data_IF_993681814571
#
_entry.id   IF_993681814571
#
_cell.length_a   1.000
_cell.length_b   1.000
_cell.length_c   1.000
_cell.angle_alpha   90.00
_cell.angle_beta   90.00
_cell.angle_gamma   90.00
#
_symmetry.space_group_name_H-M   'P 1'
#
loop_
_entity.id
_entity.type
_entity.pdbx_description
1 polymer ?
#
# COMPACT_ATOMS: atom_id res chain seq x y z
N UNK A 1 -11.40 -2.27 -20.41
CA UNK A 1 -9.95 -2.54 -19.06
C UNK A 1 -10.22 -3.13 -18.08
N UNK A 2 -9.15 -4.27 -17.99
CA UNK A 2 -10.23 -5.01 -16.84
C UNK A 2 -9.20 -4.44 -15.84
N UNK A 3 -9.83 -4.32 -14.28
CA UNK A 3 -9.32 -3.67 -12.70
C UNK A 3 -9.25 -5.04 -11.80
N UNK A 4 -8.14 -5.33 -11.28
CA UNK A 4 -7.92 -5.92 -10.70
C UNK A 4 -7.57 -5.04 -9.09
N UNK A 5 -8.20 -5.82 -7.78
CA UNK A 5 -7.83 -5.10 -6.16
C UNK A 5 -7.23 -7.13 -6.13
N UNK A 6 -5.81 -7.15 -6.05
CA UNK A 6 -5.74 -8.62 -5.56
C UNK A 6 -5.48 -8.75 -4.06
N UNK A 7 -5.90 -7.57 -3.18
CA UNK A 7 -6.31 -7.71 -1.60
C UNK A 7 -7.61 -6.78 -1.01
N UNK A 8 -8.65 -7.20 -1.66
CA UNK A 8 -9.70 -6.22 -1.61
C UNK A 8 -10.59 -5.84 -0.59
N UNK A 9 -9.88 -6.08 0.57
CA UNK A 9 -10.89 -6.29 1.72
C UNK A 9 -12.45 -6.38 1.65
N UNK A 10 -13.05 -4.91 1.96
CA UNK A 10 -14.75 -5.13 1.72
C UNK A 10 -15.03 -4.60 0.11
N UNK A 11 -14.11 -4.37 -0.60
CA UNK A 11 -14.78 -3.55 -1.80
C UNK A 11 -14.37 -2.25 -1.78
N UNK A 12 -13.73 -1.72 -1.42
CA UNK A 12 -13.83 0.03 -1.25
C UNK A 12 -13.58 0.09 -2.48
N UNK A 13 -11.75 0.02 -2.85
CA UNK A 13 -11.63 0.24 -4.00
C UNK A 13 -12.50 0.03 -5.57
N UNK A 14 -12.64 -1.08 -5.49
CA UNK A 14 -13.83 -1.90 -6.25
C UNK A 14 -14.82 -0.92 -6.52
N UNK A 15 -15.74 -0.87 -5.52
CA UNK A 15 -17.26 0.01 -5.26
C UNK A 15 -16.52 1.69 -5.85
N UNK A 16 -15.87 2.67 -5.41
CA UNK A 16 -15.30 3.66 -6.27
C UNK A 16 -15.08 3.36 -7.45
N UNK A 17 -14.41 2.79 -8.21
CA UNK A 17 -14.40 2.54 -9.52
C UNK A 17 -15.59 2.37 -10.40
N UNK A 18 -16.70 1.33 -9.80
CA UNK A 18 -17.62 1.16 -10.31
C UNK A 18 -18.44 1.88 -10.43
N UNK A 19 -18.64 2.71 -9.30
CA UNK A 19 -18.99 4.54 -8.83
C UNK A 19 -18.98 5.57 -10.59
N UNK A 20 -17.59 5.33 -10.34
CA UNK A 20 -16.97 6.62 -10.97
C UNK A 20 -16.95 6.01 -12.87
N UNK A 21 -16.22 5.02 -13.22
CA UNK A 21 -17.05 4.39 -14.10
C UNK A 21 -18.83 4.00 -15.13
N UNK A 22 -19.98 4.06 -13.98
CA UNK A 22 -20.83 4.04 -13.91
C UNK A 22 -21.48 5.40 -14.20
N UNK A 23 -21.23 6.57 -13.92
CA UNK A 23 -21.55 7.80 -14.00
C UNK A 23 -20.68 8.46 -15.41
N UNK A 24 -19.61 7.97 -15.88
CA UNK A 24 -18.86 8.23 -17.19
C UNK A 24 -19.51 8.18 -18.04
N UNK A 25 -19.26 6.80 -17.70
CA UNK A 25 -19.12 5.94 -19.13
C UNK A 25 -20.75 4.97 -19.30
N UNK A 26 -21.08 4.40 -18.50
CA UNK A 26 -22.22 3.33 -18.39
C UNK A 26 -23.85 4.82 -19.16
N UNK A 27 -24.10 4.15 -20.83
CA UNK A 27 -24.94 4.59 -21.62
C UNK A 27 -25.82 3.76 -21.58
N UNK A 28 -25.74 2.39 -21.28
CA UNK A 28 -27.28 1.43 -21.99
C UNK A 28 -26.46 0.58 -20.91
N UNK A 29 -27.40 -0.50 -21.48
CA UNK A 29 -27.15 -2.19 -21.00
C UNK A 29 -25.82 -2.97 -21.32
N UNK A 30 -25.19 -2.43 -22.73
CA UNK A 30 -23.83 -3.00 -23.01
C UNK A 30 -23.01 -2.73 -22.09
N UNK A 31 -22.73 -1.45 -21.96
CA UNK A 31 -21.51 -1.04 -21.17
C UNK A 31 -21.58 -1.16 -19.66
N UNK A 32 -23.04 -1.18 -19.24
CA UNK A 32 -23.25 -1.90 -17.85
C UNK A 32 -22.86 -3.60 -17.56
N UNK A 33 -22.70 -4.22 -18.85
CA UNK A 33 -22.36 -5.65 -18.85
C UNK A 33 -20.89 -5.81 -18.70
N UNK A 34 -20.17 -4.64 -19.31
CA UNK A 34 -18.57 -4.43 -19.65
C UNK A 34 -18.06 -4.06 -18.22
N UNK A 35 -18.83 -3.18 -17.68
CA UNK A 35 -18.53 -2.65 -16.69
C UNK A 35 -18.16 -4.06 -14.78
N UNK A 36 -19.55 -4.88 -15.57
CA UNK A 36 -19.37 -6.09 -14.28
C UNK A 36 -18.68 -7.05 -14.56
N UNK A 37 -17.92 -7.06 -15.65
CA UNK A 37 -16.98 -8.02 -16.45
C UNK A 37 -15.59 -7.79 -16.03
N UNK A 38 -15.63 -6.11 -16.20
CA UNK A 38 -13.69 -5.53 -15.70
C UNK A 38 -13.47 -5.57 -14.32
N UNK A 39 -14.86 -5.77 -13.80
CA UNK A 39 -13.73 -5.24 -11.78
C UNK A 39 -13.79 -7.28 -11.48
N UNK A 40 -12.54 -7.34 -10.84
CA UNK A 40 -11.99 -8.40 -10.35
C UNK A 40 -11.37 -7.74 -8.83
N UNK A 41 -11.47 -9.33 -7.93
CA UNK A 41 -11.01 -9.02 -6.56
C UNK A 41 -10.85 -9.81 -5.98
N UNK A 42 -9.97 -9.98 -5.16
CA UNK A 42 -9.63 -11.21 -4.18
C UNK A 42 -9.58 -10.68 -3.06
N UNK A 43 -9.95 -11.32 -2.21
CA UNK A 43 -9.57 -11.33 -0.33
C UNK A 43 -9.32 -12.87 0.24
N UNK A 44 -8.67 -13.14 1.05
CA UNK A 44 -8.23 -14.25 1.33
C UNK A 44 -8.99 -14.18 2.85
N UNK A 45 -9.68 -13.39 3.65
CA UNK A 45 -10.16 -13.74 4.90
C UNK A 45 -12.12 -14.18 4.70
N UNK A 46 -12.62 -14.53 5.42
CA UNK A 46 -13.82 -14.83 4.86
C UNK A 46 -15.14 -13.90 5.14
N UNK A 47 -14.93 -12.99 6.43
CA UNK A 47 -15.50 -11.99 6.49
C UNK A 47 -15.72 -11.27 5.62
N UNK A 48 -14.32 -10.17 5.68
CA UNK A 48 -14.34 -8.92 4.55
C UNK A 48 -14.31 -9.74 3.37
N UNK A 49 -14.04 -10.73 2.78
CA UNK A 49 -15.11 -11.43 1.22
C UNK A 49 -16.17 -11.27 1.30
N UNK A 50 -17.04 -11.58 2.27
CA UNK A 50 -18.40 -11.85 2.06
C UNK A 50 -19.10 -10.76 2.38
N UNK A 51 -18.38 -9.67 3.11
CA UNK A 51 -18.64 -8.14 2.85
C UNK A 51 -18.51 -7.27 1.62
N UNK A 52 -17.54 -8.13 1.09
CA UNK A 52 -17.36 -7.00 -0.54
C UNK A 52 -17.96 -7.66 -1.72
N UNK A 53 -18.65 -8.86 -1.62
CA UNK A 53 -19.36 -9.54 -2.38
C UNK A 53 -20.80 -9.29 -2.05
N UNK A 54 -21.33 -8.27 -0.87
CA UNK A 54 -22.56 -8.01 -0.64
C UNK A 54 -22.45 -6.65 -1.25
N UNK A 55 -21.07 -5.95 -1.09
CA UNK A 55 -21.26 -4.24 -1.20
C UNK A 55 -21.48 -4.62 -2.92
N UNK A 56 -20.83 -5.67 -3.43
CA UNK A 56 -20.63 -5.27 -4.84
C UNK A 56 -22.19 -5.89 -5.28
N UNK A 57 -23.09 -6.73 -4.70
CA UNK A 57 -24.34 -6.38 -5.41
C UNK A 57 -25.15 -5.85 -4.90
N UNK A 58 -25.07 -4.45 -3.87
CA UNK A 58 -25.49 -3.20 -3.36
C UNK A 58 -25.53 -2.33 -4.19
N UNK A 59 -24.36 -2.50 -5.11
CA UNK A 59 -23.32 -1.74 -6.17
C UNK A 59 -23.97 -2.42 -7.63
N UNK A 60 -24.67 -3.22 -7.98
CA UNK A 60 -25.66 -3.08 -9.12
C UNK A 60 -25.03 -4.35 -9.82
N UNK A 61 -23.89 -4.85 -9.02
CA UNK A 61 -23.40 -6.23 -9.57
C UNK A 61 -23.98 -7.23 -9.96
N UNK A 62 -24.74 -7.78 -10.51
CA UNK A 62 -25.87 -8.82 -10.66
C UNK A 62 -24.87 -10.03 -10.01
N UNK A 63 -23.59 -11.00 -10.65
CA UNK A 63 -23.12 -11.80 -10.35
C UNK A 63 -21.89 -11.75 -9.85
N UNK A 64 -21.70 -10.89 -8.79
CA UNK A 64 -20.37 -11.18 -8.51
C UNK A 64 -18.82 -12.44 -8.18
N UNK A 65 -18.95 -13.02 -9.55
CA UNK A 65 -18.26 -14.22 -9.61
C UNK A 65 -16.96 -13.93 -10.01
N UNK A 66 -16.62 -12.74 -10.57
CA UNK A 66 -15.18 -12.28 -10.03
C UNK A 66 -14.28 -11.89 -8.78
N UNK A 67 -15.19 -12.05 -7.59
CA UNK A 67 -14.98 -11.15 -6.39
C UNK A 67 -14.58 -12.89 -5.70
N UNK A 68 -13.06 -13.32 -5.84
CA UNK A 68 -12.51 -14.90 -5.12
C UNK A 68 -12.68 -14.68 -3.72
N UNK A 69 -12.91 -15.91 -3.07
CA UNK A 69 -12.37 -15.87 -1.63
C UNK A 69 -10.47 -16.67 -1.71
N UNK A 70 -9.69 -16.34 -1.86
CA UNK A 70 -8.43 -16.79 -1.73
C UNK A 70 -7.45 -16.35 -1.64
N UNK A 71 -6.19 -16.82 -1.60
CA UNK A 71 -4.99 -16.49 -1.25
C UNK A 71 -4.27 -16.14 -2.51
N UNK A 72 -4.09 -14.73 -2.38
CA UNK A 72 -3.45 -14.09 -4.09
C UNK A 72 -2.16 -14.57 -4.44
N UNK A 73 -1.57 -14.96 -2.71
CA UNK A 73 0.19 -14.79 -2.96
C UNK A 73 0.15 -16.21 -3.32
N UNK A 74 -0.64 -17.15 -3.00
CA UNK A 74 -0.64 -18.74 -2.89
C UNK A 74 0.01 -19.86 -4.28
N UNK A 75 -0.97 -18.93 -5.19
CA UNK A 75 -0.48 -19.51 -6.41
C UNK A 75 0.64 -18.99 -7.20
N UNK A 76 1.61 -20.21 -7.58
CA UNK A 76 3.15 -19.66 -8.00
C UNK A 76 2.65 -18.80 -9.00
N UNK A 77 3.88 -17.73 -8.88
CA UNK A 77 4.19 -16.59 -9.98
C UNK A 77 4.34 -17.16 -11.35
N UNK A 78 5.18 -18.30 -11.89
CA UNK A 78 4.89 -19.16 -13.13
C UNK A 78 4.01 -19.24 -13.39
N UNK A 79 2.92 -19.22 -13.22
CA UNK A 79 1.51 -20.52 -13.21
C UNK A 79 0.54 -19.25 -13.70
N UNK A 80 0.70 -18.16 -13.50
CA UNK A 80 0.33 -16.64 -14.01
C UNK A 80 0.58 -16.71 -15.49
N UNK A 81 -0.49 -16.79 -16.33
CA UNK A 81 0.07 -16.47 -17.79
C UNK A 81 -0.49 -15.08 -18.54
N UNK A 82 -0.81 -14.72 -19.69
CA UNK A 82 -1.03 -13.72 -20.42
C UNK A 82 -2.88 -13.40 -20.00
N UNK A 83 -3.32 -14.65 -19.91
CA UNK A 83 -4.82 -14.73 -19.54
C UNK A 83 -5.31 -13.85 -18.15
N UNK A 84 -4.35 -14.09 -16.88
CA UNK A 84 -4.59 -13.50 -15.86
C UNK A 84 -4.03 -12.05 -15.76
N UNK A 85 -3.26 -11.16 -17.03
CA UNK A 85 -3.05 -10.23 -16.75
C UNK A 85 -3.80 -8.90 -17.33
N UNK A 86 -3.83 -7.79 -16.40
CA UNK A 86 -4.75 -6.74 -16.15
C UNK A 86 -4.41 -5.59 -16.41
N UNK A 87 -5.20 -4.41 -17.00
CA UNK A 87 -5.11 -3.31 -17.51
C UNK A 87 -4.76 -2.46 -16.57
N UNK A 88 -5.17 -2.18 -15.34
CA UNK A 88 -5.56 -1.71 -14.02
C UNK A 88 -5.12 -2.52 -12.75
N UNK A 89 -4.35 -1.85 -11.87
CA UNK A 89 -4.55 -2.60 -10.58
C UNK A 89 -4.60 -1.26 -9.33
N UNK A 90 -5.34 -1.31 -8.68
CA UNK A 90 -5.76 -0.18 -7.52
C UNK A 90 -5.80 -1.52 -6.26
N UNK A 91 -5.14 -1.06 -5.27
CA UNK A 91 -4.48 -1.66 -3.90
C UNK A 91 -3.97 -1.39 -3.09
N UNK A 92 -4.51 -1.50 -1.88
CA UNK A 92 -3.80 -1.40 -0.55
C UNK A 92 -3.75 -2.39 0.43
N UNK A 93 -2.59 -3.31 -0.47
CA UNK A 93 -2.17 -4.86 0.40
C UNK A 93 -1.86 -4.49 1.77
N UNK A 94 -1.67 -5.38 2.82
CA UNK A 94 -1.52 -6.01 4.09
C UNK A 94 0.16 -4.81 4.30
N UNK A 95 0.02 -3.67 5.13
CA UNK A 95 1.35 -3.31 5.04
C UNK A 95 2.04 -4.08 6.22
N UNK A 96 2.27 -5.02 6.45
CA UNK A 96 2.38 -5.52 7.47
C UNK A 96 2.32 -7.23 7.61
N UNK A 97 2.89 -8.38 8.45
CA UNK A 97 2.31 -9.79 8.62
C UNK A 97 3.51 -10.52 7.62
N UNK A 98 3.82 -11.95 8.02
CA UNK A 98 4.75 -12.72 7.42
C UNK A 98 3.64 -13.87 7.16
N UNK A 99 3.83 -13.63 5.30
CA UNK A 99 3.00 -15.35 4.82
C UNK A 99 3.58 -16.80 5.45
N UNK A 100 2.77 -17.35 5.50
CA UNK A 100 2.80 -18.65 6.00
C UNK A 100 4.11 -19.33 4.80
N UNK A 101 4.77 -20.45 6.02
CA UNK A 101 5.63 -20.75 5.83
C UNK A 101 5.12 -22.28 4.46
N UNK A 102 6.23 -21.63 3.00
CA UNK A 102 6.33 -22.10 2.02
C UNK A 102 5.41 -21.48 1.04
N UNK A 103 4.63 -20.23 1.06
CA UNK A 103 4.33 -19.09 0.44
C UNK A 103 5.43 -18.46 -0.92
N UNK A 104 6.43 -17.95 0.21
CA UNK A 104 7.85 -17.52 -0.53
C UNK A 104 8.39 -18.75 -1.67
N UNK A 105 8.30 -19.86 -1.61
CA UNK A 105 8.55 -20.70 -3.06
C UNK A 105 7.48 -20.15 -4.20
N UNK A 106 6.37 -19.65 -4.10
CA UNK A 106 5.54 -19.86 -5.17
C UNK A 106 6.81 -17.91 -5.98
N UNK A 107 7.46 -17.19 -5.45
CA UNK A 107 8.27 -16.50 -5.50
C UNK A 107 9.81 -17.15 -6.46
N UNK A 108 10.32 -16.39 -7.32
CA UNK A 108 11.56 -16.99 -7.44
C UNK A 108 12.78 -16.18 -6.74
N UNK A 109 13.89 -17.46 -6.81
CA UNK A 109 14.97 -17.07 -5.50
C UNK A 109 15.33 -15.71 -5.25
N UNK A 110 15.50 -14.50 -6.07
CA UNK A 110 15.67 -13.51 -6.22
C UNK A 110 14.66 -12.37 -5.31
N UNK A 111 13.38 -12.97 -5.10
CA UNK A 111 12.39 -12.20 -4.27
C UNK A 111 12.08 -12.87 -3.48
N UNK A 112 12.69 -13.69 -3.16
CA UNK A 112 12.00 -14.97 -1.71
C UNK A 112 11.79 -13.78 -0.45
N UNK A 113 10.62 -13.99 0.29
CA UNK A 113 10.89 -13.02 1.44
C UNK A 113 9.19 -13.28 2.22
N UNK A 114 9.35 -12.88 3.46
CA UNK A 114 7.96 -13.41 3.75
C UNK A 114 7.25 -12.31 4.07
N UNK A 115 7.82 -11.05 4.00
CA UNK A 115 6.93 -9.74 3.99
C UNK A 115 5.77 -9.12 3.08
N UNK A 116 4.31 -9.80 3.52
CA UNK A 116 3.32 -9.83 2.67
C UNK A 116 3.46 -8.66 1.51
N UNK A 117 3.58 -7.39 2.18
CA UNK A 117 3.87 -6.23 1.03
C UNK A 117 5.00 -6.28 0.23
N UNK A 118 5.63 -6.93 0.18
CA UNK A 118 6.72 -7.15 -1.02
C UNK A 118 6.34 -7.79 -1.61
N UNK A 119 6.25 -9.03 -1.29
CA UNK A 119 5.41 -10.32 -2.38
C UNK A 119 4.24 -9.75 -2.92
N UNK A 120 2.84 -8.72 -2.97
CA UNK A 120 2.35 -8.17 -3.53
C UNK A 120 2.97 -7.75 -4.45
N UNK A 121 4.21 -6.33 -4.25
CA UNK A 121 4.76 -5.99 -5.41
C UNK A 121 5.03 -5.84 -6.59
N UNK A 122 5.73 -7.65 -6.17
CA UNK A 122 6.20 -8.44 -6.97
C UNK A 122 5.00 -9.25 -8.27
N UNK A 123 3.91 -9.33 -7.47
CA UNK A 123 2.71 -10.01 -7.97
C UNK A 123 1.79 -9.27 -8.78
N UNK A 124 1.97 -8.17 -8.47
CA UNK A 124 1.08 -6.78 -9.11
C UNK A 124 2.00 -6.11 -10.29
N UNK A 125 3.37 -6.07 -9.81
CA UNK A 125 4.00 -5.91 -11.83
C UNK A 125 4.15 -7.06 -12.28
N UNK A 126 4.28 -8.35 -12.02
CA UNK A 126 4.11 -9.81 -12.78
C UNK A 126 2.50 -9.63 -13.65
N UNK A 127 1.28 -9.32 -12.80
CA UNK A 127 -0.08 -9.12 -13.23
C UNK A 127 -0.72 -8.40 -14.01
N UNK A 128 0.36 -7.05 -14.11
CA UNK A 128 0.25 -5.69 -15.27
C UNK A 128 0.21 -6.46 -16.54
N UNK A 129 -0.41 -5.86 -17.42
CA UNK A 129 -0.06 -5.76 -18.82
C UNK A 129 0.86 -4.68 -19.02
N UNK A 130 1.87 -4.86 -19.80
CA UNK A 130 2.48 -4.07 -20.71
C UNK A 130 1.53 -2.88 -21.22
N UNK A 131 2.06 -1.71 -20.88
CA UNK A 131 1.01 -0.14 -20.84
C UNK A 131 -0.49 -0.32 -20.04
N UNK A 132 -0.09 -1.32 -18.75
CA UNK A 132 -1.39 -1.06 -17.93
C UNK A 132 -0.60 -0.53 -16.36
N UNK A 133 -1.47 0.11 -15.34
CA UNK A 133 -1.54 1.05 -15.08
C UNK A 133 -1.27 0.57 -13.61
N UNK A 134 -0.73 0.72 -12.45
CA UNK A 134 -0.46 0.43 -11.16
C UNK A 134 -0.41 1.80 -10.07
N UNK A 135 -1.74 1.67 -8.81
CA UNK A 135 -1.83 2.10 -7.89
C UNK A 135 -1.50 1.59 -6.51
N UNK A 136 -0.53 1.75 -6.11
CA UNK A 136 -0.33 0.77 -4.62
C UNK A 136 -0.64 1.68 -3.06
N UNK A 137 -1.13 1.46 -1.99
CA UNK A 137 -0.62 1.65 -1.10
C UNK A 137 0.66 1.31 -0.35
N UNK A 138 1.62 1.89 0.02
CA UNK A 138 2.49 1.05 0.73
C UNK A 138 3.40 1.51 2.02
N UNK A 139 3.77 1.28 3.06
CA UNK A 139 4.25 1.92 4.08
C UNK A 139 5.56 1.91 3.92
N UNK A 140 6.24 3.02 4.85
CA UNK A 140 7.26 3.56 4.18
C UNK A 140 8.42 2.70 4.45
N UNK A 141 8.12 1.31 5.58
CA UNK A 141 9.08 0.25 5.50
C UNK A 141 9.96 -0.55 4.29
N UNK A 142 8.72 -0.56 2.88
CA UNK A 142 8.60 -0.64 1.44
C UNK A 142 9.45 -0.14 0.76
N UNK A 143 9.88 1.49 1.20
CA UNK A 143 10.22 2.54 0.59
C UNK A 143 12.00 2.17 1.01
N UNK A 144 12.51 2.34 1.81
CA UNK A 144 14.40 2.24 2.91
C UNK A 144 14.27 0.93 2.82
N UNK A 145 13.32 -0.56 3.14
CA UNK A 145 14.45 -1.57 3.09
C UNK A 145 15.34 -2.01 2.42
N UNK A 146 16.18 -2.68 2.96
CA UNK A 146 17.27 -3.05 2.14
C UNK A 146 17.18 -4.80 1.93
N UNK A 147 18.40 -5.26 1.34
CA UNK A 147 18.54 -6.94 0.61
C UNK A 147 16.56 -6.96 -0.16
N UNK A 148 16.29 -8.41 0.10
CA UNK A 148 15.37 -8.65 -0.82
C UNK A 148 14.87 -7.77 -1.28
N UNK A 149 14.39 -6.60 -0.44
CA UNK A 149 13.39 -5.54 -1.19
C UNK A 149 13.99 -4.46 -1.70
N UNK A 150 15.59 -4.28 -2.07
CA UNK A 150 16.41 -3.89 -2.56
C UNK A 150 16.25 -4.06 -4.18
N UNK A 151 16.41 -5.43 -4.60
CA UNK A 151 15.90 -6.15 -5.56
C UNK A 151 14.78 -6.17 -6.22
N UNK A 152 13.52 -6.16 -5.56
CA UNK A 152 11.83 -5.92 -5.78
C UNK A 152 11.85 -4.61 -5.97
N UNK A 153 12.30 -3.56 -5.70
CA UNK A 153 12.67 -2.11 -6.12
C UNK A 153 13.64 -1.59 -7.32
N UNK A 154 14.12 -2.73 -7.13
CA UNK A 154 15.26 -2.66 -8.64
C UNK A 154 14.22 -3.49 -10.01
N UNK A 155 14.00 -4.36 -9.49
CA UNK A 155 12.50 -5.34 -10.58
C UNK A 155 11.33 -3.83 -10.91
N UNK A 156 10.73 -3.13 -10.24
CA UNK A 156 9.94 -2.61 -10.13
C UNK A 156 10.31 -1.37 -11.26
N UNK A 157 11.32 -0.62 -10.94
CA UNK A 157 11.89 0.74 -11.55
C UNK A 157 12.69 0.41 -12.91
N UNK A 158 13.04 -1.08 -13.55
CA UNK A 158 13.34 -1.81 -14.51
C UNK A 158 12.06 -1.97 -15.38
N UNK A 159 11.13 -2.75 -14.73
CA UNK A 159 10.09 -3.15 -15.92
C UNK A 159 9.23 -1.78 -15.81
N UNK A 160 8.65 -1.26 -14.89
CA UNK A 160 8.15 0.02 -14.84
C UNK A 160 8.45 1.31 -14.59
N UNK A 161 7.82 2.17 -15.22
CA UNK A 161 7.96 3.52 -14.84
C UNK A 161 7.24 4.40 -13.85
N UNK A 162 7.69 3.89 -12.54
CA UNK A 162 7.36 4.72 -11.43
C UNK A 162 7.21 6.00 -11.57
N UNK A 163 6.10 6.39 -11.74
CA UNK A 163 6.35 8.17 -12.29
C UNK A 163 6.12 9.17 -11.35
N UNK A 164 5.63 8.30 -10.20
CA UNK A 164 4.76 9.23 -9.53
C UNK A 164 5.09 8.40 -7.44
N UNK A 165 5.17 8.79 -6.82
CA UNK A 165 5.06 8.73 -5.29
C UNK A 165 4.57 9.84 -4.59
N UNK A 166 3.38 9.81 -4.03
CA UNK A 166 3.01 10.61 -2.90
C UNK A 166 3.05 10.44 -2.10
N UNK A 167 3.51 11.37 -1.04
CA UNK A 167 3.74 10.52 0.60
C UNK A 167 2.85 11.35 1.17
N UNK A 168 2.19 10.79 2.27
CA UNK A 168 0.90 10.90 2.96
C UNK A 168 1.41 11.13 4.52
N UNK A 169 1.05 11.90 4.91
CA UNK A 169 1.10 12.40 6.78
C UNK A 169 0.89 11.36 8.02
N UNK A 170 0.94 10.97 8.83
CA UNK A 170 0.89 10.50 9.95
C UNK A 170 -1.08 10.48 10.24
N UNK A 171 -0.98 8.92 10.38
CA UNK A 171 -1.97 9.21 11.07
C UNK A 171 -3.44 8.91 10.05
N UNK A 172 -3.35 8.98 8.88
CA UNK A 172 -4.18 9.06 7.63
C UNK A 172 -5.22 7.54 7.69
N UNK A 173 -4.29 6.26 8.71
CA UNK A 173 -5.02 5.01 8.81
C UNK A 173 -5.31 4.77 10.30
N UNK A 174 -5.37 6.25 10.89
CA UNK A 174 -5.74 5.92 12.09
C UNK A 174 -7.74 5.57 12.28
N UNK A 175 -7.79 4.95 13.92
CA UNK A 175 -6.52 4.29 14.72
C UNK A 175 -6.34 2.45 14.76
N UNK A 176 -6.00 2.39 13.28
CA UNK A 176 -5.70 1.29 12.66
C UNK A 176 -4.21 1.41 12.53
N UNK A 177 -3.58 2.08 12.10
CA UNK A 177 -2.20 2.17 12.58
C UNK A 177 -1.83 3.72 12.37
N UNK A 178 -0.40 4.37 12.80
CA UNK A 178 0.46 5.15 12.73
C UNK A 178 1.72 5.83 11.78
N UNK A 179 1.69 4.10 11.24
CA UNK A 179 2.44 4.25 10.14
C UNK A 179 2.67 4.86 9.20
N UNK A 180 3.28 5.58 8.44
CA UNK A 180 3.60 6.89 7.28
C UNK A 180 3.26 5.79 5.92
N UNK A 181 2.63 6.00 5.24
CA UNK A 181 2.21 5.72 4.02
C UNK A 181 2.36 6.32 3.04
N UNK A 182 2.79 5.74 1.53
CA UNK A 182 2.50 6.27 0.05
C UNK A 182 1.52 5.34 -1.09
N UNK A 183 1.31 6.46 -1.89
CA UNK A 183 0.61 6.26 -3.15
C UNK A 183 1.85 6.06 -4.10
N UNK A 184 2.44 4.69 -4.75
CA UNK A 184 3.01 4.18 -5.86
C UNK A 184 2.40 4.73 -6.54
N UNK A 185 2.28 5.39 -8.03
CA UNK A 185 1.31 5.26 -9.38
C UNK A 185 2.48 4.53 -10.51
N UNK A 186 2.14 3.79 -11.04
CA UNK A 186 3.27 3.39 -12.48
C UNK A 186 2.81 2.58 -13.54
N UNK A 187 3.66 2.35 -14.67
CA UNK A 187 2.89 2.47 -15.34
C UNK A 187 4.16 0.98 -16.02
N UNK A 188 3.76 -0.19 -16.43
CA UNK A 188 4.53 -1.43 -17.08
C UNK A 188 4.92 -1.16 -18.22
N UNK A 189 6.10 -1.59 -18.65
CA UNK A 189 6.66 -1.85 -20.00
C UNK A 189 7.88 -0.78 -20.43
N UNK A 190 7.94 -0.01 -19.66
CA UNK A 190 9.19 1.03 -19.68
C UNK A 190 9.47 1.01 -18.61
N UNK A 191 11.17 1.59 -18.30
CA UNK A 191 11.47 1.57 -16.83
C UNK A 191 11.89 3.29 -16.53
N UNK A 192 11.85 3.01 -15.35
CA UNK A 192 11.66 4.60 -14.80
C UNK A 192 12.93 5.24 -15.31
N UNK A 193 12.90 6.16 -15.19
CA UNK A 193 13.92 7.49 -15.86
C UNK A 193 13.89 8.46 -14.56
N UNK A 194 12.81 9.17 -14.42
CA UNK A 194 12.47 9.58 -12.79
C UNK A 194 11.47 9.88 -12.14
N UNK A 195 11.35 10.15 -11.07
CA UNK A 195 9.92 9.54 -9.89
C UNK A 195 9.88 11.25 -9.71
N UNK A 196 8.25 12.20 -9.80
CA UNK A 196 7.84 12.48 -9.03
C UNK A 196 7.83 12.44 -7.72
N UNK A 197 7.76 13.25 -6.52
CA UNK A 197 7.35 13.13 -5.69
C UNK A 197 6.43 13.99 -5.16
N UNK A 198 5.77 13.80 -4.10
CA UNK A 198 4.64 14.79 -3.95
C UNK A 198 4.38 14.08 -2.08
N UNK A 199 4.62 15.81 -1.20
CA UNK A 199 4.50 15.73 0.07
C UNK A 199 3.28 16.28 0.32
N UNK A 200 2.05 15.23 0.47
CA UNK A 200 1.01 15.85 0.67
C UNK A 200 0.95 16.25 2.22
N UNK A 201 0.39 17.80 2.14
CA UNK A 201 0.86 18.82 3.23
C UNK A 201 -0.86 18.55 4.38
N UNK A 202 -0.52 18.69 5.92
CA UNK A 202 -1.65 19.14 6.52
C UNK A 202 -2.48 20.05 6.16
N UNK A 203 -3.45 19.72 6.82
CA UNK A 203 -4.62 21.23 7.05
C UNK A 203 -4.15 22.03 7.94
N UNK A 204 -4.58 23.32 7.47
CA UNK A 204 -4.13 24.20 8.87
C UNK A 204 -4.50 23.99 9.99
N UNK A 205 -3.59 23.90 10.71
CA UNK A 205 -4.10 23.41 12.47
C UNK A 205 -4.00 22.29 12.63
N UNK A 206 -3.69 21.42 11.71
CA UNK A 206 -3.14 20.19 12.08
C UNK A 206 -1.94 19.80 11.95
N UNK A 207 -1.83 18.10 13.22
CA UNK A 207 -0.43 18.04 13.66
C UNK A 207 -0.27 16.42 13.05
N UNK A 208 -1.35 15.62 12.83
CA UNK A 208 -1.74 14.24 12.76
C UNK A 208 -3.08 13.78 12.66
N UNK A 209 -3.42 13.15 11.23
CA UNK A 209 -4.85 13.16 11.14
C UNK A 209 -5.39 11.44 12.73
N UNK A 210 -6.40 11.55 12.81
CA UNK A 210 -7.10 10.33 14.12
C UNK A 210 -8.49 10.09 13.39
N UNK A 211 -8.89 9.59 14.28
CA UNK A 211 -10.69 8.78 13.85
C UNK A 211 -11.52 9.69 13.78
N UNK A 212 -11.36 10.94 14.96
CA UNK A 212 -12.37 12.05 15.10
C UNK A 212 -11.85 13.26 13.53
N UNK A 213 -10.80 13.56 13.26
CA UNK A 213 -10.28 14.00 12.40
C UNK A 213 -9.31 13.62 11.12
N UNK A 214 -10.33 12.77 10.03
CA UNK A 214 -9.93 12.15 9.31
C UNK A 214 -9.54 12.68 7.73
N UNK A 215 -8.70 12.42 7.14
CA UNK A 215 -8.37 12.68 5.90
C UNK A 215 -9.56 12.66 4.90
N UNK A 216 -9.64 14.11 4.39
CA UNK A 216 -11.04 14.65 3.46
C UNK A 216 -10.26 14.17 1.64
N UNK A 217 -11.31 14.02 0.97
CA UNK A 217 -11.00 14.05 -0.46
C UNK A 217 -11.04 15.17 -0.80
N UNK A 218 -11.04 16.39 -0.76
CA UNK A 218 -11.26 17.54 -0.97
C UNK A 218 -9.25 17.72 -0.78
N UNK A 219 -8.72 17.65 -0.10
CA UNK A 219 -7.38 18.13 0.24
C UNK A 219 -6.60 16.94 -0.60
N UNK A 220 -7.01 16.46 -1.56
CA UNK A 220 -6.52 15.84 -3.02
C UNK A 220 -6.46 16.96 -4.31
N UNK A 221 -7.05 17.73 -4.06
CA UNK A 221 -7.50 19.01 -5.26
C UNK A 221 -6.06 19.32 -5.86
N UNK A 222 -5.33 19.80 -4.88
CA UNK A 222 -3.75 20.44 -5.25
C UNK A 222 -3.05 19.22 -6.32
N UNK A 223 -3.11 18.06 -5.95
CA UNK A 223 -2.51 17.21 -6.33
C UNK A 223 -2.97 16.65 -7.59
N UNK A 224 -4.67 16.50 -7.75
CA UNK A 224 -5.10 16.36 -8.81
C UNK A 224 -4.57 17.72 -10.11
N UNK A 225 -4.59 18.86 -9.24
CA UNK A 225 -4.43 19.97 -9.90
C UNK A 225 -3.47 19.70 -10.45
N UNK A 226 -2.16 19.84 -9.93
CA UNK A 226 -0.74 19.80 -10.38
C UNK A 226 -0.56 18.26 -11.36
N UNK A 227 -0.98 17.26 -11.27
CA UNK A 227 -0.90 16.25 -12.06
C UNK A 227 -0.87 15.96 -13.58
N UNK A 228 -1.68 16.93 -14.16
CA UNK A 228 -1.42 17.23 -15.58
C UNK A 228 -0.38 18.68 -16.17
N UNK A 229 0.04 19.33 -14.64
CA UNK A 229 1.07 19.97 -15.16
C UNK A 229 2.23 20.48 -14.09
N UNK A 230 2.93 19.37 -14.05
CA UNK A 230 3.40 18.79 -13.01
C UNK A 230 5.01 20.37 -12.99
N UNK A 231 5.41 20.50 -11.50
CA UNK A 231 6.25 21.55 -11.69
C UNK A 231 6.59 21.36 -10.30
N UNK A 232 7.39 21.66 -9.96
CA UNK A 232 8.64 21.21 -8.55
C UNK A 232 8.09 23.09 -7.85
N UNK A 233 7.72 23.09 -6.32
CA UNK A 233 7.65 23.50 -5.65
C UNK A 233 7.88 23.22 -3.69
N UNK A 234 6.95 24.06 -3.27
CA UNK A 234 7.45 23.70 -1.60
C UNK A 234 7.22 22.37 -1.31
N UNK A 235 6.19 21.64 -2.02
CA UNK A 235 5.45 20.32 -1.65
C UNK A 235 5.99 19.26 -2.86
N UNK A 236 7.07 19.12 -4.26
CA UNK A 236 6.63 18.53 -4.99
C UNK A 236 8.71 18.78 -5.32
N UNK A 237 8.90 17.87 -5.18
CA UNK A 237 10.04 17.36 -6.48
C UNK A 237 10.70 16.29 -7.13
N UNK A 238 11.69 16.57 -8.17
CA UNK A 238 12.04 15.23 -8.87
C UNK A 238 13.15 15.05 -8.25
N UNK A 239 13.41 13.42 -8.69
CA UNK A 239 14.41 12.81 -8.41
C UNK A 239 14.56 11.74 -9.64
N UNK A 240 15.98 11.39 -9.45
CA UNK A 240 16.69 10.95 -11.44
C UNK A 240 16.90 9.42 -10.45
N UNK A 241 16.61 8.50 -11.67
CA UNK A 241 16.67 6.96 -11.12
C UNK A 241 18.25 6.67 -10.96
N UNK A 242 18.91 7.67 -11.67
CA UNK A 242 20.13 7.38 -11.18
C UNK A 242 20.73 7.82 -9.76
N UNK A 243 20.22 8.95 -9.47
CA UNK A 243 20.08 8.73 -7.73
C UNK A 243 20.04 7.85 -6.95
N UNK A 244 18.59 7.80 -7.49
CA UNK A 244 18.03 6.55 -7.02
C UNK A 244 18.97 4.57 -6.80
N UNK A 245 19.33 4.58 -7.50
CA UNK A 245 20.72 3.47 -7.90
C UNK A 245 21.87 3.60 -6.98
N UNK A 246 21.88 4.27 -7.08
CA UNK A 246 23.59 5.25 -6.81
C UNK A 246 23.02 5.16 -4.64
N UNK A 247 22.18 5.58 -4.29
CA UNK A 247 21.48 5.45 -3.18
C UNK A 247 20.86 4.08 -2.27
N UNK A 248 21.20 3.07 -3.31
CA UNK A 248 21.00 1.89 -3.06
C UNK A 248 19.48 1.26 -3.67
N UNK A 249 19.35 1.93 -4.25
CA UNK A 249 17.53 1.65 -4.42
C UNK A 249 16.52 2.40 -3.46
N UNK A 250 16.81 3.42 -2.43
CA UNK A 250 16.24 4.00 -1.50
C UNK A 250 15.20 4.66 -2.51
N UNK A 251 14.10 4.48 -1.68
CA UNK A 251 12.83 5.44 -2.60
C UNK A 251 12.12 6.42 -1.28
N UNK A 252 12.82 6.01 0.00
CA UNK A 252 11.96 6.94 0.78
C UNK A 252 13.46 8.53 0.75
N UNK A 253 13.10 9.03 -0.37
CA UNK A 253 13.27 10.57 -0.52
C UNK A 253 12.58 11.40 0.01
N UNK A 254 13.39 12.22 1.14
CA UNK A 254 12.36 13.54 1.90
C UNK A 254 12.59 14.64 1.00
N UNK A 255 11.57 15.13 1.16
CA UNK A 255 11.30 16.91 0.80
C UNK A 255 12.69 17.61 0.97
N UNK A 256 13.41 18.11 -0.13
CA UNK A 256 14.52 19.00 -0.02
C UNK A 256 13.96 20.40 0.61
N UNK A 257 12.64 20.87 -0.03
CA UNK A 257 12.19 22.18 0.40
C UNK A 257 11.15 22.14 2.18
N UNK A 258 11.32 20.99 2.55
CA UNK A 258 10.92 20.93 3.58
C UNK A 258 11.87 20.59 4.62
N UNK A 259 13.25 21.03 5.20
CA UNK A 259 13.70 20.16 6.17
C UNK A 259 13.16 19.81 7.30
N UNK A 260 12.20 18.78 6.97
CA UNK A 260 11.18 17.91 8.16
C UNK A 260 12.36 17.91 9.36
N UNK A 261 11.59 18.43 10.69
CA UNK A 261 11.77 19.21 11.70
C UNK A 261 11.80 17.63 12.71
N UNK A 262 11.78 16.46 11.62
CA UNK A 262 11.02 14.79 12.09
C UNK A 262 12.03 14.37 12.80
N UNK A 263 13.21 15.17 13.39
CA UNK A 263 13.62 14.97 15.04
C UNK A 263 12.67 15.98 15.75
N UNK A 264 11.21 15.46 16.44
CA UNK A 264 10.69 16.30 17.33
C UNK A 264 11.54 16.73 18.12
N UNK A 265 11.65 17.91 18.53
CA UNK A 265 12.40 18.53 19.83
C UNK A 265 13.15 17.32 20.66
N UNK A 266 14.51 17.38 20.31
CA UNK A 266 15.29 16.44 21.36
C UNK A 266 15.05 16.06 22.89
N UNK A 267 14.22 16.99 23.44
CA UNK A 267 13.62 16.99 24.75
C UNK A 267 12.13 16.06 24.69
N UNK A 268 11.38 16.42 23.47
CA UNK A 268 10.06 15.51 23.57
C UNK A 268 10.73 14.15 23.11
N UNK A 269 11.50 13.88 22.15
CA UNK A 269 12.08 12.57 22.31
C UNK A 269 12.66 11.60 23.24
N UNK A 270 13.46 12.76 23.61
CA UNK A 270 14.02 11.86 25.09
C UNK A 270 12.99 11.60 26.55
N UNK A 271 11.76 12.66 26.12
CA UNK A 271 10.54 12.16 27.20
C UNK A 271 10.01 10.99 26.86
N UNK A 272 9.30 10.67 25.87
CA UNK A 272 9.06 9.71 25.19
C UNK A 272 10.19 8.47 25.06
N UNK A 273 11.20 8.94 25.17
CA UNK A 273 12.21 7.26 25.62
C UNK A 273 12.60 7.12 26.67
N UNK A 274 12.40 8.17 27.79
CA UNK A 274 12.31 7.79 29.28
C UNK A 274 10.40 6.89 30.09
N UNK A 275 9.67 7.58 29.22
CA UNK A 275 8.12 7.04 29.10
C UNK A 275 8.29 5.28 29.11
N UNK A 276 9.07 5.40 27.76
CA UNK A 276 9.09 3.96 27.16
C UNK A 276 10.16 3.06 27.89
N UNK A 277 10.96 3.52 28.59
CA UNK A 277 12.01 2.87 29.72
C UNK A 277 11.19 2.89 30.97
N UNK A 278 10.04 3.37 31.49
CA UNK A 278 9.56 3.19 32.18
C UNK A 278 8.42 2.14 32.11
N UNK A 279 8.07 2.05 30.99
CA UNK A 279 6.76 0.93 30.51
C UNK A 279 7.48 -0.39 30.12
N UNK A 280 9.12 -0.33 29.56
CA UNK A 280 9.52 -1.45 29.52
C UNK A 280 9.59 -2.08 30.89
N UNK A 281 9.80 -1.30 32.12
CA UNK A 281 10.98 -1.82 33.36
C UNK A 281 9.40 -2.44 34.21
N UNK A 282 7.98 -1.80 33.77
CA UNK A 282 7.12 -1.62 34.48
C UNK A 282 6.63 -3.37 33.90
N UNK A 283 6.82 -3.45 32.82
CA UNK A 283 5.91 -4.93 31.86
C UNK A 283 6.71 -5.67 32.63
N UNK A 284 8.21 -5.62 32.39
CA UNK A 284 9.42 -6.86 32.63
C UNK A 284 9.06 -7.04 34.41
N UNK A 285 8.66 -6.23 34.98
CA UNK A 285 8.64 -6.52 36.88
C UNK A 285 7.20 -7.38 36.76
N UNK A 286 6.18 -7.10 36.27
CA UNK A 286 4.53 -7.57 35.65
C UNK A 286 4.62 -9.31 35.50
N UNK A 287 5.67 -9.25 34.07
CA UNK A 287 6.36 -10.57 33.59
C UNK A 287 7.07 -11.46 34.52
N UNK A 288 7.46 -10.99 35.47
CA UNK A 288 8.41 -11.30 36.64
C UNK A 288 7.79 -12.13 37.57
N UNK A 289 6.72 -11.08 38.34
CA UNK A 289 5.68 -11.23 39.42
C UNK A 289 4.65 -12.45 38.62
N UNK A 290 4.34 -12.64 37.85
CA UNK A 290 3.52 -13.55 36.95
C UNK A 290 3.86 -15.31 37.07
N UNK A 291 5.38 -14.78 36.51
CA UNK A 291 6.37 -16.01 36.53
C UNK A 291 6.82 -16.44 37.84
N UNK A 292 6.85 -15.49 38.61
CA UNK A 292 6.88 -16.00 40.12
C UNK A 292 5.67 -16.99 40.62
N UNK A 293 4.57 -16.14 40.15
CA UNK A 293 3.31 -16.95 41.00
C UNK A 293 3.49 -18.37 40.16
N UNK A 294 3.36 -18.40 38.90
CA UNK A 294 3.40 -19.68 38.39
C UNK A 294 4.23 -20.67 38.81
N UNK A 295 5.72 -20.24 39.19
CA UNK A 295 6.53 -21.09 40.04
C UNK A 295 6.29 -21.58 40.94
N UNK A 296 5.52 -20.73 41.58
CA UNK A 296 5.81 -20.53 43.19
C UNK A 296 4.76 -21.58 43.73
N UNK A 297 3.41 -21.81 42.64
CA UNK A 297 2.24 -22.19 42.92
C UNK A 297 2.23 -24.11 42.62
N UNK A 298 3.92 -24.34 42.12
CA UNK A 298 4.06 -25.65 41.80
C UNK A 298 4.74 -26.57 43.27
N UNK A 299 4.73 -25.42 44.39
CA UNK A 299 4.76 -26.27 45.80
C UNK A 299 4.10 -26.09 46.68
N UNK A 300 2.85 -26.65 46.45
CA UNK A 300 2.33 -27.20 47.48
C UNK A 300 1.27 -28.30 47.27
#
# INVERSE_FOLDING_TARGET
>A
ENMLDPACGTGGFLTATIHNLREQYVKNVEDEKILQQSIHGVEKKPLPHLLCVTNMLLHGIEVPSQIRHDNTLARPLRDYGPKDRVDVIVTNPPFGGMEEDGIEQSFPTAYRTRETADLFLVLIVHLLKDGGRGAIVLPDGTLFGEGVKTRIKEKLLEECNLHTIVRLPNGVFSPYTGIKTNLLFFTKGEPTKEIWYYEHPYPEGYKSYSKTKPMRIEEFEPEKAWWENRQENDFTWRVQVEDIKANGYNLDIKNPNNSDVGHGDPEELLEKYQILLANITETRNSLKQELINALGGISA
#
